data_IF_659024412580
#
_entry.id   IF_659024412580
#
_cell.length_a   1.000
_cell.length_b   1.000
_cell.length_c   1.000
_cell.angle_alpha   90.00
_cell.angle_beta   90.00
_cell.angle_gamma   90.00
#
_symmetry.space_group_name_H-M   'P 1'
#
loop_
_entity.id
_entity.type
_entity.pdbx_description
1 polymer ?
#
# COMPACT_ATOMS: atom_id res chain seq x y z
N UNK A 1 -2.45 -27.55 4.42
CA UNK A 1 -2.22 -26.89 2.75
C UNK A 1 -0.69 -26.59 3.08
N UNK A 2 0.03 -27.08 2.38
CA UNK A 2 1.68 -26.08 2.45
C UNK A 2 1.78 -24.83 2.00
N UNK A 3 1.71 -24.03 3.01
CA UNK A 3 1.96 -22.79 2.03
C UNK A 3 2.79 -22.30 1.42
N UNK A 4 2.75 -21.75 0.29
CA UNK A 4 3.37 -21.29 -1.01
C UNK A 4 4.72 -20.68 -0.43
N UNK A 5 5.81 -21.39 -0.61
CA UNK A 5 7.11 -20.99 -0.42
C UNK A 5 7.49 -20.24 -1.12
N UNK A 6 8.18 -19.05 -1.11
CA UNK A 6 8.66 -17.34 -2.17
C UNK A 6 9.14 -18.44 -2.50
N UNK A 7 9.21 -18.74 -4.21
CA UNK A 7 10.66 -19.80 -4.57
C UNK A 7 11.28 -18.60 -5.96
N UNK A 8 12.22 -18.56 -6.47
CA UNK A 8 12.83 -18.33 -7.46
C UNK A 8 12.27 -17.67 -8.42
N UNK A 9 11.59 -18.09 -8.77
CA UNK A 9 10.66 -18.01 -10.07
C UNK A 9 9.45 -16.85 -10.28
N UNK A 10 8.58 -17.36 -8.39
CA UNK A 10 7.84 -16.41 -8.11
C UNK A 10 8.63 -14.77 -7.89
N UNK A 11 9.87 -14.56 -7.33
CA UNK A 11 9.95 -13.28 -7.17
C UNK A 11 10.86 -12.75 -8.20
N UNK A 12 11.33 -13.26 -9.15
CA UNK A 12 11.63 -12.85 -10.85
C UNK A 12 10.19 -12.29 -11.53
N UNK A 13 9.18 -13.05 -10.87
CA UNK A 13 7.61 -12.84 -11.78
C UNK A 13 7.69 -11.50 -11.35
N UNK A 14 7.37 -11.56 -9.99
CA UNK A 14 7.24 -9.78 -9.12
C UNK A 14 8.22 -8.81 -9.06
N UNK A 15 9.69 -9.27 -9.66
CA UNK A 15 10.25 -7.90 -10.34
C UNK A 15 10.27 -7.40 -11.25
N UNK A 16 9.12 -8.68 -12.45
CA UNK A 16 9.18 -7.94 -13.62
C UNK A 16 7.57 -6.92 -13.91
N UNK A 17 6.99 -7.29 -13.00
CA UNK A 17 5.94 -6.33 -12.71
C UNK A 17 6.74 -5.04 -11.89
N UNK A 18 7.08 -4.57 -10.65
CA UNK A 18 7.39 -3.89 -9.59
C UNK A 18 8.43 -3.53 -10.45
N UNK A 19 9.32 -3.68 -10.69
CA UNK A 19 10.99 -3.59 -11.26
C UNK A 19 11.96 -4.11 -9.71
N UNK A 20 13.03 -4.05 -10.33
CA UNK A 20 13.93 -4.83 -9.13
C UNK A 20 14.33 -4.11 -8.03
N UNK A 21 13.97 -2.28 -7.83
CA UNK A 21 13.95 -1.49 -6.54
C UNK A 21 12.84 -2.26 -5.75
N UNK A 22 11.45 -1.99 -6.20
CA UNK A 22 10.66 -2.24 -5.57
C UNK A 22 9.66 -3.52 -5.01
N UNK A 23 10.95 -4.56 -5.22
CA UNK A 23 10.47 -5.10 -4.44
C UNK A 23 11.89 -5.66 -3.24
N UNK A 24 10.90 -5.74 -1.93
CA UNK A 24 11.67 -6.05 -0.86
C UNK A 24 11.79 -7.49 -0.74
N UNK A 25 12.95 -7.70 -0.52
CA UNK A 25 13.04 -9.08 0.36
C UNK A 25 14.38 -9.46 1.14
N UNK A 26 14.82 -8.43 1.71
CA UNK A 26 16.22 -8.13 2.41
C UNK A 26 15.27 -8.09 4.21
N UNK A 27 15.68 -9.04 4.79
CA UNK A 27 15.61 -9.50 6.50
C UNK A 27 15.06 -7.59 7.08
N UNK A 28 16.50 -7.12 6.92
CA UNK A 28 16.56 -6.07 7.45
C UNK A 28 15.56 -5.04 7.31
N UNK A 29 15.36 -5.12 5.84
CA UNK A 29 14.32 -3.76 5.11
C UNK A 29 12.48 -3.98 5.45
N UNK A 30 12.43 -5.63 5.65
CA UNK A 30 11.07 -6.18 6.03
C UNK A 30 10.73 -6.33 7.12
N UNK A 31 11.78 -5.78 8.65
CA UNK A 31 11.20 -5.70 9.60
C UNK A 31 10.76 -4.32 9.99
N UNK A 32 10.67 -2.88 8.80
CA UNK A 32 9.87 -1.96 8.91
C UNK A 32 8.42 -2.22 8.26
N UNK A 33 8.11 -2.88 8.04
CA UNK A 33 6.41 -3.71 7.64
C UNK A 33 6.03 -4.81 8.25
N UNK A 34 6.66 -5.20 9.69
CA UNK A 34 6.38 -6.30 10.30
C UNK A 34 5.30 -5.56 11.13
N UNK A 35 5.05 -4.84 11.79
CA UNK A 35 3.85 -4.06 12.14
C UNK A 35 3.24 -3.09 11.22
N UNK A 36 1.88 -3.13 12.32
CA UNK A 36 1.17 -1.37 12.19
C UNK A 36 1.28 -0.37 13.15
N UNK A 37 0.37 0.71 13.56
CA UNK A 37 0.41 1.60 14.40
C UNK A 37 0.17 0.73 15.95
N UNK A 38 -0.38 -0.34 15.48
CA UNK A 38 -0.87 -1.48 16.66
C UNK A 38 0.67 -2.52 17.09
N UNK A 39 1.54 -1.91 17.88
CA UNK A 39 2.87 -2.37 18.19
C UNK A 39 2.65 -3.82 18.69
N UNK A 40 1.64 -4.10 19.08
CA UNK A 40 1.71 -4.99 20.15
C UNK A 40 2.20 -6.53 19.14
N UNK A 41 1.35 -6.28 18.34
CA UNK A 41 1.59 -7.77 17.16
C UNK A 41 2.90 -7.25 16.32
N UNK A 42 3.24 -8.61 15.90
CA UNK A 42 4.35 -8.39 14.60
C UNK A 42 4.39 -9.50 13.60
N UNK A 43 4.02 -9.55 12.40
CA UNK A 43 4.51 -10.99 11.83
C UNK A 43 5.48 -10.10 10.55
N UNK A 44 6.37 -11.31 10.21
CA UNK A 44 7.28 -11.18 9.23
C UNK A 44 6.74 -11.41 7.68
N UNK A 45 6.52 -10.38 6.73
CA UNK A 45 5.95 -10.77 5.50
C UNK A 45 7.62 -11.55 4.81
N UNK A 46 7.00 -12.29 3.84
CA UNK A 46 8.04 -13.03 2.90
C UNK A 46 8.74 -11.97 1.80
N UNK A 47 7.82 -10.70 1.63
CA UNK A 47 8.34 -9.70 0.28
C UNK A 47 7.56 -8.50 0.64
N UNK A 48 7.85 -7.54 0.12
CA UNK A 48 7.38 -6.57 -0.15
C UNK A 48 6.95 -5.73 -1.35
N UNK A 49 6.04 -5.59 -1.79
CA UNK A 49 5.74 -4.91 -3.04
C UNK A 49 5.70 -3.31 -3.10
N UNK A 50 5.97 -2.60 -3.54
CA UNK A 50 5.93 -1.15 -4.20
C UNK A 50 5.00 -1.00 -5.33
N UNK A 51 4.03 -1.20 -6.14
CA UNK A 51 3.68 -0.60 -7.20
C UNK A 51 3.36 0.81 -7.23
N UNK A 52 3.47 1.27 -8.30
CA UNK A 52 3.17 2.51 -8.88
C UNK A 52 2.16 2.70 -9.69
N UNK A 53 1.19 1.71 -9.71
CA UNK A 53 -0.37 1.95 -10.59
C UNK A 53 -0.93 0.49 -10.39
N UNK A 54 -2.16 1.05 -10.64
CA UNK A 54 -3.48 -0.26 -10.68
C UNK A 54 -3.23 -0.88 -11.58
N UNK A 55 -2.63 -1.23 -12.60
CA UNK A 55 -2.15 -2.08 -13.64
C UNK A 55 -1.10 -3.37 -13.34
N UNK A 56 -0.14 -2.12 -12.01
CA UNK A 56 0.71 -3.60 -11.78
C UNK A 56 0.22 -4.22 -10.34
N UNK A 57 -0.84 -3.25 -9.56
CA UNK A 57 -1.69 -3.81 -8.42
C UNK A 57 -2.38 -5.17 -8.99
N UNK A 58 -2.95 -4.91 -10.41
CA UNK A 58 -3.97 -6.07 -10.95
C UNK A 58 -3.29 -7.50 -11.19
N UNK A 59 -1.55 -6.71 -11.66
CA UNK A 59 -0.60 -8.04 -11.94
C UNK A 59 -0.23 -8.39 -10.55
N UNK A 60 0.27 -8.19 -9.77
CA UNK A 60 0.00 -8.54 -8.43
C UNK A 60 -0.89 -9.63 -7.55
N UNK A 61 -2.22 -8.98 -8.10
CA UNK A 61 -3.24 -9.64 -7.41
C UNK A 61 -3.71 -11.26 -7.84
N UNK A 62 -3.44 -10.97 -9.59
CA UNK A 62 -3.28 -12.11 -10.30
C UNK A 62 -2.52 -13.31 -10.17
N UNK A 63 -1.57 -12.87 -9.90
CA UNK A 63 -0.13 -13.77 -9.52
C UNK A 63 -0.27 -14.11 -8.05
N UNK A 64 -0.50 -13.46 -7.09
CA UNK A 64 -1.31 -13.88 -5.70
C UNK A 64 -2.23 -15.02 -6.02
N UNK A 65 -3.43 -14.44 -6.38
CA UNK A 65 -4.41 -15.51 -7.16
C UNK A 65 -4.27 -16.81 -7.45
N UNK A 66 -3.25 -16.81 -8.46
CA UNK A 66 -2.97 -18.13 -9.35
C UNK A 66 -1.82 -19.06 -8.02
N UNK A 67 -1.32 -18.25 -7.57
CA UNK A 67 -0.07 -19.13 -6.82
C UNK A 67 -0.70 -19.42 -5.29
N UNK A 68 -2.05 -18.83 -5.10
CA UNK A 68 -2.60 -18.70 -3.48
C UNK A 68 -1.85 -18.14 -2.62
N UNK A 69 -0.57 -17.15 -2.85
CA UNK A 69 -0.38 -16.29 -1.89
C UNK A 69 -1.24 -15.32 -1.15
N UNK A 70 -1.34 -15.40 0.21
CA UNK A 70 -1.58 -14.36 1.06
C UNK A 70 -1.12 -12.89 0.64
N UNK A 71 -1.59 -11.86 0.99
CA UNK A 71 -1.17 -11.07 0.95
C UNK A 71 -2.30 -9.45 1.51
N UNK A 72 -1.31 -8.87 2.42
CA UNK A 72 -2.27 -7.29 3.03
C UNK A 72 -1.32 -6.14 2.11
N UNK A 73 -2.56 -5.46 1.63
CA UNK A 73 -2.20 -4.17 1.16
C UNK A 73 -2.70 -2.95 2.20
N UNK A 74 -1.44 -2.23 2.25
CA UNK A 74 -1.06 -0.65 3.09
C UNK A 74 -1.01 0.28 2.26
N UNK A 75 -1.23 1.47 3.07
CA UNK A 75 -0.46 3.06 2.82
C UNK A 75 0.74 2.72 3.81
N UNK A 76 0.46 4.18 4.47
CA UNK A 76 1.69 4.31 5.80
C UNK A 76 2.00 2.96 6.89
N UNK A 77 0.91 2.63 7.11
CA UNK A 77 0.62 1.63 8.11
C UNK A 77 0.53 2.08 9.49
N UNK A 78 -0.10 3.28 9.73
CA UNK A 78 -1.01 4.12 10.55
C UNK A 78 -2.06 3.69 11.19
N UNK A 79 -2.90 2.67 11.01
CA UNK A 79 -4.13 2.02 11.12
C UNK A 79 -3.81 1.62 12.85
N UNK A 80 -4.51 1.32 13.74
CA UNK A 80 -4.80 0.82 15.07
C UNK A 80 -5.30 -0.19 15.10
N UNK A 81 -5.91 -0.78 14.12
CA UNK A 81 -6.69 -1.68 13.85
C UNK A 81 -6.03 -3.12 13.38
N UNK A 82 -4.61 -3.00 13.30
CA UNK A 82 -4.37 -4.52 12.56
C UNK A 82 -4.49 -4.87 11.50
N UNK A 83 -5.53 -3.86 10.46
CA UNK A 83 -5.68 -4.02 9.05
C UNK A 83 -4.30 -3.76 7.90
N UNK A 84 -3.73 -3.18 8.75
CA UNK A 84 -1.79 -3.35 7.60
C UNK A 84 -0.76 -4.16 7.98
N UNK A 85 -1.59 -4.90 9.43
CA UNK A 85 -0.50 -6.18 9.90
C UNK A 85 -0.43 -7.27 8.85
N UNK A 86 1.17 -7.66 8.19
CA UNK A 86 1.07 -8.86 7.35
C UNK A 86 0.62 -10.13 8.01
N UNK A 87 0.21 -11.06 6.75
CA UNK A 87 -0.33 -12.39 7.33
C UNK A 87 0.65 -13.47 7.34
N UNK A 88 0.43 -14.23 8.19
CA UNK A 88 1.87 -15.39 7.69
C UNK A 88 1.99 -16.12 6.69
N UNK A 89 3.10 -16.29 6.30
CA UNK A 89 3.54 -16.66 5.08
C UNK A 89 3.06 -15.87 3.58
N UNK A 90 2.90 -14.59 3.77
CA UNK A 90 2.18 -13.42 3.23
C UNK A 90 3.04 -12.54 2.55
N UNK A 91 2.32 -11.81 1.54
CA UNK A 91 3.06 -10.54 1.38
C UNK A 91 2.78 -9.16 1.60
N UNK A 92 3.30 -8.35 1.39
CA UNK A 92 2.64 -6.82 2.07
C UNK A 92 2.66 -5.86 0.30
N UNK A 93 1.33 -5.51 -0.03
CA UNK A 93 0.99 -5.05 -1.61
C UNK A 93 1.69 -3.18 -0.81
N UNK A 94 2.61 -2.39 -0.54
CA UNK A 94 2.83 -1.25 -0.21
C UNK A 94 2.34 -0.06 -1.52
N UNK A 95 0.99 0.92 -1.17
CA UNK A 95 0.99 1.72 -2.17
C UNK A 95 1.71 2.78 -2.32
N UNK A 96 2.57 3.24 -1.23
CA UNK A 96 3.12 4.00 -0.65
C UNK A 96 3.55 5.22 -2.26
N UNK A 97 3.99 4.47 -3.69
CA UNK A 97 3.80 5.07 -4.42
C UNK A 97 3.25 5.64 -5.59
N UNK A 98 1.60 5.21 -5.53
CA UNK A 98 0.50 5.82 -5.59
C UNK A 98 -0.09 6.92 -4.82
N UNK A 99 0.60 8.06 -5.14
CA UNK A 99 0.81 9.29 -3.97
C UNK A 99 0.03 10.26 -4.72
N UNK A 100 -1.17 10.01 -5.71
CA UNK A 100 -1.15 11.76 -6.28
C UNK A 100 -2.47 12.06 -6.35
N UNK A 101 -2.34 13.40 -6.02
CA UNK A 101 -3.82 14.12 -6.31
C UNK A 101 -4.19 14.02 -7.63
N UNK A 102 -5.51 13.88 -7.57
CA UNK A 102 -5.82 13.23 -9.07
C UNK A 102 -7.20 14.87 -9.38
N UNK A 103 -7.87 15.05 -8.35
CA UNK A 103 -8.36 15.62 -8.52
C UNK A 103 -8.58 16.50 -6.95
N UNK A 104 -9.14 17.81 -7.42
CA UNK A 104 -9.41 18.75 -5.81
C UNK A 104 -10.91 20.17 -6.45
N UNK A 105 -11.54 19.76 -5.66
CA UNK A 105 -13.04 20.14 -5.77
C UNK A 105 -13.36 21.09 -4.65
N UNK A 106 -12.76 22.19 -4.29
CA UNK A 106 -13.15 22.84 -3.31
C UNK A 106 -14.84 23.35 -2.94
N UNK A 107 -15.58 23.69 -3.92
CA UNK A 107 -16.74 24.14 -3.85
C UNK A 107 -17.54 23.03 -3.14
N UNK A 108 -17.65 21.68 -3.36
CA UNK A 108 -17.93 19.89 -3.00
C UNK A 108 -17.38 19.87 -1.78
N UNK A 109 -16.16 20.53 -1.00
CA UNK A 109 -15.28 19.79 0.06
C UNK A 109 -14.43 18.92 -0.56
N UNK A 110 -14.65 18.24 -1.96
CA UNK A 110 -13.83 16.77 -2.01
C UNK A 110 -12.38 17.00 -3.16
N UNK A 111 -11.52 15.75 -2.64
CA UNK A 111 -10.83 15.81 -3.27
C UNK A 111 -10.34 14.27 -3.46
N UNK A 112 -10.00 13.71 -4.72
CA UNK A 112 -9.91 12.55 -5.21
C UNK A 112 -8.41 12.40 -5.57
N UNK A 113 -8.31 11.26 -4.63
CA UNK A 113 -6.31 11.09 -4.55
C UNK A 113 -6.43 9.43 -4.95
N UNK A 114 -4.85 9.43 -5.19
CA UNK A 114 -4.33 7.73 -5.05
C UNK A 114 -4.53 7.21 -3.38
N UNK A 115 -4.15 6.02 -3.42
CA UNK A 115 -4.50 5.39 -1.92
C UNK A 115 -3.22 5.51 -1.15
N UNK A 116 -2.26 5.75 -1.64
CA UNK A 116 -0.89 6.12 -0.93
C UNK A 116 -0.67 7.22 -0.77
N UNK A 117 -1.74 8.22 -0.71
CA UNK A 117 -1.59 9.44 -0.31
C UNK A 117 -1.74 9.65 1.51
N UNK A 118 -0.95 10.49 1.64
CA UNK A 118 -0.62 10.80 3.35
C UNK A 118 -2.06 11.91 3.79
N UNK A 119 -2.81 12.02 4.59
CA UNK A 119 -3.65 13.11 5.08
C UNK A 119 -2.53 14.19 5.40
N UNK A 120 -1.87 14.26 6.07
CA UNK A 120 -1.23 15.11 6.19
C UNK A 120 -0.36 16.05 4.80
N UNK A 121 0.13 15.04 3.72
CA UNK A 121 0.31 15.74 2.67
C UNK A 121 -0.90 16.64 1.85
N UNK A 122 -1.87 16.35 2.03
CA UNK A 122 -2.88 16.71 1.17
C UNK A 122 -3.26 18.44 1.83
N UNK A 123 -2.92 18.06 3.62
CA UNK A 123 -3.02 19.86 4.30
C UNK A 123 -1.87 20.39 3.90
N UNK A 124 -0.80 20.23 3.69
CA UNK A 124 0.22 20.98 3.27
C UNK A 124 0.29 21.51 1.87
N UNK A 125 -0.79 20.86 1.16
CA UNK A 125 -0.52 20.97 -0.42
C UNK A 125 -1.53 22.13 -1.28
N UNK A 126 -2.73 22.25 0.09
CA UNK A 126 -3.69 23.01 -0.19
C UNK A 126 -3.31 24.35 0.25
N UNK A 127 -2.38 25.17 -0.21
CA UNK A 127 -1.45 26.44 0.81
C UNK A 127 -3.05 27.13 1.31
N UNK A 128 -2.66 27.16 2.73
CA UNK A 128 -3.61 28.21 3.96
C UNK A 128 -4.46 28.52 3.29
N UNK A 129 -5.18 28.21 1.90
CA UNK A 129 -6.58 29.38 1.79
C UNK A 129 -7.87 28.91 2.21
N UNK A 130 -8.28 27.78 2.59
CA UNK A 130 -9.42 27.22 3.05
C UNK A 130 -9.52 25.98 3.84
N UNK A 131 -7.90 24.82 4.09
CA UNK A 131 -8.20 24.15 4.99
C UNK A 131 -7.28 23.90 6.16
N UNK A 132 -7.44 24.68 6.78
CA UNK A 132 -7.21 24.69 8.28
C UNK A 132 -7.47 23.64 9.00
N UNK A 133 -8.60 22.90 8.63
CA UNK A 133 -8.91 22.13 9.09
C UNK A 133 -9.60 20.39 8.67
N UNK A 134 -8.24 19.40 8.54
CA UNK A 134 -8.76 18.53 7.73
C UNK A 134 -10.64 17.93 7.96
N UNK A 135 -11.03 18.90 9.35
CA UNK A 135 -12.25 17.93 9.56
C UNK A 135 -13.61 18.33 8.45
N UNK A 136 -13.42 18.20 7.67
CA UNK A 136 -14.59 18.41 6.69
C UNK A 136 -14.66 18.20 5.06
N UNK A 137 -13.71 17.73 5.22
CA UNK A 137 -12.99 17.08 3.23
C UNK A 137 -13.47 15.61 3.47
N UNK A 138 -14.01 15.40 2.36
CA UNK A 138 -14.43 14.04 1.71
C UNK A 138 -13.00 13.67 0.92
N UNK A 139 -12.42 12.68 1.42
CA UNK A 139 -11.43 11.81 0.56
C UNK A 139 -12.27 10.98 -0.37
N UNK A 140 -12.12 10.87 -1.63
CA UNK A 140 -12.26 10.04 -2.68
C UNK A 140 -11.07 9.07 -2.78
N UNK A 141 -10.66 7.91 -2.08
CA UNK A 141 -10.07 6.92 -3.21
C UNK A 141 -10.62 6.77 -4.78
N UNK A 142 -9.84 6.96 -5.71
CA UNK A 142 -10.63 6.75 -6.84
C UNK A 142 -10.31 5.38 -7.11
N UNK A 143 -11.01 4.21 -6.94
CA UNK A 143 -10.60 2.71 -7.34
C UNK A 143 -11.66 2.31 -8.14
N UNK A 144 -11.80 3.68 -9.30
CA UNK A 144 -12.45 2.92 -10.59
C UNK A 144 -11.42 2.93 -12.02
N UNK A 145 -11.73 1.35 -11.93
CA UNK A 145 -11.06 0.79 -13.14
C UNK A 145 -11.40 -0.42 -14.03
#
# INVERSE_FOLDING_TARGET
MLSPTMNATLLTEFRQIVGHRHLITSPDELHTYDSDALTNFRTMPQAVLLPSSTAEVQAILRLCHREHIPFVARGSGTGLSGGALPVENGIVISLARMNRILEVDLPNARVTVEPGVLTLCLACRMDGSALSSVTGITVVIDTSY
#
